data_IF_882013443799
#
_entry.id   IF_882013443799
#
_cell.length_a   1.000
_cell.length_b   1.000
_cell.length_c   1.000
_cell.angle_alpha   90.00
_cell.angle_beta   90.00
_cell.angle_gamma   90.00
#
_symmetry.space_group_name_H-M   'P 1'
#
loop_
_entity.id
_entity.type
_entity.pdbx_description
1 polymer ?
#
# COMPACT_ATOMS: atom_id res chain seq x y z
N UNK A 1 -35.14 -7.12 -11.76
CA UNK A 1 -33.94 -6.20 -11.02
C UNK A 1 -32.94 -7.17 -10.38
N UNK A 2 -31.75 -7.33 -10.64
CA UNK A 2 -31.26 -7.49 -9.57
C UNK A 2 -30.37 -6.92 -8.87
N UNK A 3 -29.98 -6.40 -8.09
CA UNK A 3 -28.67 -5.56 -7.00
C UNK A 3 -28.35 -6.92 -6.73
N UNK A 4 -26.67 -6.94 -7.18
CA UNK A 4 -25.72 -7.89 -6.87
C UNK A 4 -24.12 -6.89 -6.68
N UNK A 5 -23.92 -6.25 -5.57
CA UNK A 5 -22.75 -6.25 -4.76
C UNK A 5 -21.88 -5.11 -5.34
N UNK A 6 -22.02 -3.98 -5.83
CA UNK A 6 -21.28 -2.91 -6.43
C UNK A 6 -20.82 -2.29 -4.62
N UNK A 7 -19.62 -2.63 -4.22
CA UNK A 7 -18.66 -2.18 -3.10
C UNK A 7 -18.42 -0.66 -3.59
N UNK A 8 -19.26 0.32 -3.20
CA UNK A 8 -18.54 1.61 -3.51
C UNK A 8 -17.01 1.51 -2.70
N UNK A 9 -16.20 1.59 -4.07
CA UNK A 9 -14.50 2.01 -3.74
C UNK A 9 -14.98 3.54 -3.64
N UNK A 10 -14.56 4.15 -2.55
CA UNK A 10 -14.01 5.50 -2.50
C UNK A 10 -12.98 5.83 -3.68
N UNK A 11 -13.26 6.72 -4.67
CA UNK A 11 -12.30 7.26 -5.53
C UNK A 11 -11.47 8.65 -5.16
N UNK A 12 -10.23 8.20 -5.01
CA UNK A 12 -9.35 8.96 -4.65
C UNK A 12 -9.08 10.56 -6.40
N UNK A 13 -9.54 11.64 -5.86
CA UNK A 13 -9.75 12.44 -7.03
C UNK A 13 -8.14 12.35 -8.36
N UNK A 14 -6.80 11.88 -7.70
CA UNK A 14 -5.60 11.31 -8.49
C UNK A 14 -5.77 10.08 -9.40
N UNK A 15 -6.77 9.54 -8.93
CA UNK A 15 -7.09 7.98 -9.52
C UNK A 15 -8.77 7.71 -9.47
N UNK A 16 -9.63 8.61 -11.09
CA UNK A 16 -10.81 8.76 -10.83
C UNK A 16 -11.14 7.28 -10.78
N UNK A 17 -10.29 6.36 -12.05
CA UNK A 17 -10.73 4.67 -13.01
C UNK A 17 -9.96 3.66 -12.24
N UNK A 18 -11.12 3.19 -11.67
CA UNK A 18 -10.52 1.58 -10.93
C UNK A 18 -9.95 0.80 -12.26
N UNK A 19 -8.84 0.03 -12.10
CA UNK A 19 -8.26 -0.62 -13.22
C UNK A 19 -9.08 -1.70 -13.51
N UNK A 20 -9.50 -1.79 -14.79
CA UNK A 20 -10.54 -3.04 -15.38
C UNK A 20 -10.12 -4.23 -15.26
N UNK A 21 -8.42 -4.32 -15.61
CA UNK A 21 -7.99 -5.54 -15.31
C UNK A 21 -7.92 -6.50 -14.30
N UNK A 22 -7.31 -5.52 -13.32
CA UNK A 22 -7.83 -5.93 -11.43
C UNK A 22 -8.75 -6.65 -11.13
N UNK A 23 -10.01 -5.46 -12.00
CA UNK A 23 -11.27 -5.98 -11.56
C UNK A 23 -11.57 -7.09 -11.77
N UNK A 24 -11.41 -7.34 -13.40
CA UNK A 24 -11.67 -8.69 -14.02
C UNK A 24 -10.65 -10.14 -13.15
N UNK A 25 -9.91 -10.07 -12.86
CA UNK A 25 -9.00 -10.86 -11.93
C UNK A 25 -9.58 -11.18 -10.85
N UNK A 26 -9.72 -9.93 -10.17
CA UNK A 26 -10.72 -10.03 -8.99
C UNK A 26 -12.57 -10.46 -8.98
N UNK A 27 -13.05 -10.66 -10.09
CA UNK A 27 -14.24 -11.27 -10.34
C UNK A 27 -13.42 -13.07 -10.67
N UNK A 28 -13.00 -12.95 -11.62
CA UNK A 28 -12.33 -14.66 -11.69
C UNK A 28 -12.20 -15.40 -10.26
N UNK A 29 -11.30 -14.46 -9.69
CA UNK A 29 -10.79 -15.15 -8.24
C UNK A 29 -12.03 -15.47 -7.23
N UNK A 30 -13.00 -14.53 -7.13
CA UNK A 30 -14.30 -14.44 -6.63
C UNK A 30 -14.71 -16.00 -6.81
N UNK A 31 -15.35 -16.06 -8.52
CA UNK A 31 -15.76 -16.77 -8.68
C UNK A 31 -15.15 -18.48 -8.44
N UNK A 32 -13.84 -18.73 -8.18
CA UNK A 32 -13.16 -20.07 -7.92
C UNK A 32 -13.28 -19.64 -6.53
N UNK A 33 -12.99 -19.45 -5.70
CA UNK A 33 -12.90 -19.15 -4.59
C UNK A 33 -14.33 -19.63 -4.13
N UNK A 34 -15.75 -19.34 -3.92
CA UNK A 34 -16.72 -19.91 -4.20
C UNK A 34 -17.47 -21.20 -4.73
N UNK A 35 -16.48 -21.50 -5.60
CA UNK A 35 -16.60 -23.07 -6.06
C UNK A 35 -15.84 -24.25 -5.33
N UNK A 36 -14.65 -23.15 -4.68
CA UNK A 36 -13.88 -24.20 -4.04
C UNK A 36 -13.99 -24.15 -2.42
N UNK A 37 -14.77 -23.40 -2.15
CA UNK A 37 -15.46 -23.33 -0.67
C UNK A 37 -16.56 -24.70 -0.67
N UNK A 38 -17.03 -25.19 -1.55
CA UNK A 38 -18.29 -25.96 -1.87
C UNK A 38 -17.72 -27.25 -2.10
N UNK A 39 -16.12 -27.29 -2.54
CA UNK A 39 -14.95 -28.46 -3.52
C UNK A 39 -14.03 -27.99 -2.71
N UNK A 40 -13.73 -28.30 -1.76
CA UNK A 40 -12.15 -27.92 -1.25
C UNK A 40 -11.31 -28.80 -1.08
N UNK A 41 -11.32 -30.28 -1.92
CA UNK A 41 -10.42 -31.25 -2.21
C UNK A 41 -10.16 -31.12 -4.00
N UNK A 42 -10.71 -30.32 -4.42
CA UNK A 42 -10.34 -30.21 -5.96
C UNK A 42 -9.10 -29.41 -5.87
N UNK A 43 -7.89 -29.93 -5.94
CA UNK A 43 -6.88 -29.39 -5.87
C UNK A 43 -6.57 -28.66 -7.66
N UNK A 44 -7.33 -29.06 -8.59
CA UNK A 44 -7.46 -28.00 -9.97
C UNK A 44 -8.32 -26.61 -9.76
N UNK A 45 -8.50 -26.45 -8.68
CA UNK A 45 -9.41 -24.86 -8.20
C UNK A 45 -8.56 -24.29 -7.28
N UNK A 46 -7.65 -24.85 -6.84
CA UNK A 46 -6.84 -24.21 -5.81
C UNK A 46 -5.60 -23.80 -6.82
N UNK A 47 -4.76 -24.85 -7.81
CA UNK A 47 -3.29 -24.16 -8.72
C UNK A 47 -4.43 -23.38 -9.46
N UNK A 48 -5.56 -23.05 -10.00
CA UNK A 48 -6.14 -22.11 -10.70
C UNK A 48 -6.00 -20.94 -9.92
N UNK A 49 -6.51 -21.27 -8.73
CA UNK A 49 -6.38 -20.00 -7.53
C UNK A 49 -4.94 -19.07 -7.27
N UNK A 50 -4.05 -20.27 -7.46
CA UNK A 50 -2.82 -19.56 -7.20
C UNK A 50 -1.91 -18.95 -8.31
N UNK A 51 -2.64 -19.68 -9.67
CA UNK A 51 -2.16 -19.17 -10.83
C UNK A 51 -2.90 -17.69 -10.90
N UNK A 52 -3.92 -17.44 -10.53
CA UNK A 52 -4.94 -16.05 -10.81
C UNK A 52 -4.32 -14.76 -9.91
N UNK A 53 -3.70 -15.70 -8.78
CA UNK A 53 -3.21 -14.82 -7.60
C UNK A 53 -1.87 -13.98 -8.01
N UNK A 54 -1.16 -15.21 -8.94
CA UNK A 54 0.07 -14.63 -9.21
C UNK A 54 0.07 -13.82 -11.00
N UNK A 55 -0.70 -13.89 -11.46
CA UNK A 55 -1.12 -12.40 -12.38
C UNK A 55 -1.20 -11.22 -11.91
N UNK A 56 -2.31 -11.58 -10.94
CA UNK A 56 -2.80 -10.12 -10.05
C UNK A 56 -1.67 -9.78 -9.47
N UNK A 57 -0.77 -10.56 -8.66
CA UNK A 57 0.65 -9.85 -8.39
C UNK A 57 1.34 -9.23 -9.51
N UNK A 58 1.86 -9.81 -10.54
CA UNK A 58 2.49 -9.88 -11.56
C UNK A 58 2.34 -8.14 -12.10
N UNK A 59 0.86 -8.08 -12.61
CA UNK A 59 0.39 -6.72 -12.97
C UNK A 59 0.62 -5.80 -11.96
N UNK A 60 -0.10 -6.37 -10.67
CA UNK A 60 0.64 -5.34 -9.73
C UNK A 60 1.25 -4.45 -9.48
N UNK A 61 2.53 -5.05 -9.66
CA UNK A 61 4.06 -4.94 -9.43
C UNK A 61 4.37 -4.41 -10.70
N UNK A 62 4.12 -4.31 -11.95
CA UNK A 62 4.08 -4.12 -13.34
C UNK A 62 3.51 -2.35 -13.20
N UNK A 63 2.06 -2.10 -12.77
CA UNK A 63 1.31 -0.67 -12.58
C UNK A 63 2.10 0.03 -11.60
N UNK A 64 2.51 -0.51 -10.53
CA UNK A 64 3.54 -0.05 -9.79
C UNK A 64 5.00 1.14 -9.87
N UNK A 65 5.48 -0.11 -10.78
CA UNK A 65 6.61 0.41 -11.29
C UNK A 65 6.57 1.24 -12.57
N UNK A 66 5.52 1.33 -13.12
CA UNK A 66 4.98 2.36 -14.33
C UNK A 66 4.73 3.42 -13.56
N UNK A 67 3.68 3.72 -12.72
CA UNK A 67 3.96 4.75 -12.06
C UNK A 67 4.70 5.71 -11.56
N UNK A 68 5.58 4.88 -10.53
CA UNK A 68 6.94 5.33 -10.07
C UNK A 68 7.66 6.19 -11.56
N UNK A 69 7.87 5.36 -12.79
CA UNK A 69 8.95 5.81 -13.82
C UNK A 69 7.96 7.52 -14.10
N UNK A 70 6.64 7.41 -14.20
CA UNK A 70 5.40 8.40 -14.42
C UNK A 70 5.82 9.49 -13.70
N UNK A 71 5.61 9.09 -12.81
CA UNK A 71 6.25 10.36 -11.84
C UNK A 71 7.37 10.56 -11.90
N UNK A 72 8.72 9.76 -11.96
CA UNK A 72 10.21 10.19 -12.36
C UNK A 72 10.02 11.46 -13.13
N UNK A 73 9.12 10.79 -14.37
CA UNK A 73 9.26 11.82 -15.52
C UNK A 73 8.50 12.91 -15.58
N UNK A 74 7.17 12.87 -14.84
CA UNK A 74 6.49 14.49 -14.76
C UNK A 74 7.36 15.24 -13.52
N UNK A 75 8.09 14.30 -13.10
CA UNK A 75 9.54 15.63 -12.15
C UNK A 75 11.21 15.87 -12.98
N UNK A 76 11.05 15.24 -13.98
CA UNK A 76 12.46 15.61 -14.55
C UNK A 76 11.94 16.75 -16.00
N UNK A 77 10.69 17.38 -15.67
CA UNK A 77 10.18 18.34 -16.71
C UNK A 77 10.10 19.70 -15.85
N UNK A 78 9.72 19.26 -14.71
CA UNK A 78 8.73 20.18 -13.94
C UNK A 78 9.84 21.24 -12.71
N UNK A 79 10.62 20.28 -12.06
CA UNK A 79 11.09 20.97 -10.70
C UNK A 79 12.51 21.58 -10.89
N UNK A 80 12.79 22.64 -10.05
CA UNK A 80 13.32 23.05 -9.12
C UNK A 80 14.10 21.86 -8.35
N UNK A 81 15.69 21.31 -8.49
CA UNK A 81 16.12 20.13 -7.97
C UNK A 81 15.39 19.89 -6.13
N UNK A 82 15.20 21.35 -5.19
CA UNK A 82 15.20 20.47 -3.62
C UNK A 82 13.81 19.92 -3.97
N UNK A 83 12.88 19.62 -4.54
CA UNK A 83 11.60 19.06 -4.34
C UNK A 83 11.84 17.48 -5.43
N UNK A 84 12.15 17.60 -5.72
CA UNK A 84 12.97 15.85 -6.26
C UNK A 84 13.94 15.57 -5.25
N UNK A 85 14.88 16.31 -4.56
CA UNK A 85 16.07 15.69 -3.11
C UNK A 85 15.20 15.27 -2.06
N UNK A 86 13.54 16.14 -1.82
CA UNK A 86 12.62 16.18 -1.01
C UNK A 86 12.23 14.69 -0.96
N UNK A 87 11.66 14.27 -2.10
CA UNK A 87 10.97 13.29 -2.45
C UNK A 87 12.26 11.54 -2.70
N UNK A 88 13.48 11.94 -3.02
CA UNK A 88 14.16 11.05 -2.39
C UNK A 88 15.06 10.85 -1.63
N UNK A 89 14.99 11.81 -0.75
CA UNK A 89 15.03 11.38 1.26
C UNK A 89 13.94 10.74 1.48
N UNK A 90 12.31 11.14 0.76
CA UNK A 90 11.27 10.28 1.31
C UNK A 90 11.30 8.50 1.22
N UNK A 91 11.29 8.33 -0.39
CA UNK A 91 11.72 7.08 -1.02
C UNK A 91 12.70 6.19 0.24
N UNK A 92 14.01 6.85 0.24
CA UNK A 92 15.14 6.47 1.12
C UNK A 92 15.07 5.91 2.58
N UNK A 93 13.62 6.50 2.84
CA UNK A 93 13.54 6.37 4.65
C UNK A 93 14.25 7.33 5.16
N UNK A 94 14.95 8.00 4.82
CA UNK A 94 15.60 9.08 5.18
C UNK A 94 14.71 10.69 5.39
N UNK A 95 13.34 10.61 6.21
CA UNK A 95 12.32 11.07 7.23
C UNK A 95 13.85 12.19 7.59
N UNK A 96 13.30 13.61 7.30
CA UNK A 96 13.72 14.11 8.29
C UNK A 96 13.37 14.21 9.89
N UNK A 97 14.67 14.01 10.48
CA UNK A 97 14.03 13.26 12.18
C UNK A 97 13.79 15.16 12.68
N UNK A 98 12.02 14.95 13.20
CA UNK A 98 11.57 16.21 13.78
C UNK A 98 12.55 16.12 15.14
N UNK A 99 13.42 16.81 15.11
CA UNK A 99 14.57 17.50 16.11
C UNK A 99 13.51 18.06 17.21
N UNK A 100 12.45 18.70 16.15
CA UNK A 100 11.62 19.91 16.72
C UNK A 100 10.35 19.42 17.33
N UNK A 101 10.10 18.30 16.62
CA UNK A 101 8.98 17.27 17.68
C UNK A 101 9.46 16.82 19.17
N UNK A 102 10.92 16.24 18.68
CA UNK A 102 11.39 15.55 19.74
C UNK A 102 11.65 16.44 20.81
N UNK A 103 11.79 17.79 20.29
CA UNK A 103 12.17 19.36 21.52
C UNK A 103 11.03 19.72 22.10
N UNK A 104 9.72 19.70 21.31
CA UNK A 104 8.75 20.38 21.82
C UNK A 104 7.76 18.52 22.98
N UNK A 105 8.31 17.60 22.68
CA UNK A 105 8.02 16.17 23.45
C UNK A 105 8.79 16.71 25.05
N UNK A 106 10.23 17.16 24.59
CA UNK A 106 10.90 17.26 25.36
C UNK A 106 10.85 18.39 26.81
N UNK A 107 10.00 19.61 26.07
CA UNK A 107 9.78 20.99 26.45
C UNK A 107 8.40 20.82 27.12
N UNK A 108 7.45 19.85 27.06
CA UNK A 108 5.94 19.75 27.24
C UNK A 108 5.91 18.98 28.68
N UNK A 109 6.75 17.94 28.98
CA UNK A 109 6.61 17.12 30.56
C UNK A 109 7.66 16.97 31.32
N UNK A 110 7.88 17.72 32.66
CA UNK A 110 6.68 17.41 33.68
C UNK A 110 7.69 15.92 33.78
N UNK A 111 8.00 16.22 34.73
CA UNK A 111 8.44 15.33 35.75
C UNK A 111 8.03 13.78 35.96
N UNK A 112 9.25 13.02 35.43
CA UNK A 112 8.90 11.58 36.01
C UNK A 112 8.45 11.00 37.24
N UNK A 113 7.37 10.69 37.55
CA UNK A 113 6.77 9.25 38.95
C UNK A 113 7.74 8.68 38.46
N UNK A 114 8.67 8.62 39.90
CA UNK A 114 9.39 7.18 40.07
C UNK A 114 8.95 6.29 40.16
N UNK A 115 9.27 5.05 39.54
CA UNK A 115 9.27 3.61 40.09
C UNK A 115 10.34 3.18 40.07
N UNK A 116 11.09 3.76 41.52
CA UNK A 116 12.66 2.89 41.48
C UNK A 116 12.75 1.77 42.01
N UNK A 117 13.34 0.62 41.78
CA UNK A 117 13.94 -0.66 42.43
C UNK A 117 14.89 -0.71 41.76
N UNK A 118 16.28 -0.48 41.54
CA UNK A 118 17.13 -0.88 42.36
C UNK A 118 17.87 -2.20 41.96
N UNK A 119 19.12 -2.22 42.03
CA UNK A 119 20.17 -1.64 42.16
C UNK A 119 21.35 -2.92 41.44
N UNK A 120 22.55 -2.47 40.58
CA UNK A 120 23.43 -3.28 40.29
C UNK A 120 24.47 -3.02 41.74
N UNK A 121 25.56 -4.24 41.29
CA UNK A 121 26.06 -4.99 40.00
C UNK A 121 26.39 -5.98 39.44
#
# INVERSE_FOLDING_TARGET
MVLKHTKRIARTESNPYINQHLLTLWRKRRAIVKRWKHDKHNDMLKERLYRLNREAQEYADKLATQNRLQVCEELNGKLHMARVWQLFRTLLGQQKSNYTVKRLHLAMGGAPHGNTCRTDP
#
